data_IF_221781108093
#
_entry.id   IF_221781108093
#
_cell.length_a   1.000
_cell.length_b   1.000
_cell.length_c   1.000
_cell.angle_alpha   90.00
_cell.angle_beta   90.00
_cell.angle_gamma   90.00
#
_symmetry.space_group_name_H-M   'P 1'
#
loop_
_entity.id
_entity.type
_entity.pdbx_description
1 polymer ?
#
# COMPACT_ATOMS: atom_id res chain seq x y z
N UNK A 1 8.12 -31.32 35.35
CA UNK A 1 6.68 -31.01 35.06
C UNK A 1 6.37 -29.56 34.32
N UNK A 2 7.63 -28.61 34.43
CA UNK A 2 7.57 -27.09 34.13
C UNK A 2 7.48 -27.42 32.62
N UNK A 3 8.18 -28.50 31.98
CA UNK A 3 8.14 -28.06 30.58
C UNK A 3 7.22 -28.32 29.76
N UNK A 4 6.02 -29.17 30.19
CA UNK A 4 4.35 -29.63 29.66
C UNK A 4 3.60 -28.83 29.68
N UNK A 5 3.60 -27.71 30.86
CA UNK A 5 3.07 -27.13 30.63
C UNK A 5 3.09 -25.56 30.16
N UNK A 6 4.56 -25.65 29.79
CA UNK A 6 4.79 -24.40 28.80
C UNK A 6 4.32 -24.83 27.19
N UNK A 7 4.74 -26.48 26.90
CA UNK A 7 4.45 -26.43 25.55
C UNK A 7 3.15 -26.19 25.68
N UNK A 8 1.64 -26.77 26.55
CA UNK A 8 0.74 -26.39 26.36
C UNK A 8 0.21 -25.09 26.14
N UNK A 9 0.93 -24.31 26.66
CA UNK A 9 0.47 -22.97 26.52
C UNK A 9 0.12 -22.19 24.96
N UNK A 10 2.27 -22.59 24.86
CA UNK A 10 2.80 -21.75 23.32
C UNK A 10 1.57 -22.77 22.79
N UNK A 11 1.29 -23.94 22.39
CA UNK A 11 0.07 -24.70 21.72
C UNK A 11 -1.13 -24.18 21.88
N UNK A 12 -1.61 -23.36 22.68
CA UNK A 12 -2.86 -22.57 22.57
C UNK A 12 -2.50 -20.96 22.17
N UNK A 13 -1.54 -20.47 22.46
CA UNK A 13 -1.06 -19.57 21.76
C UNK A 13 -1.11 -19.67 20.23
N UNK A 14 -0.74 -20.52 19.52
CA UNK A 14 -0.33 -20.83 17.96
C UNK A 14 -1.72 -21.48 17.90
N UNK A 15 -2.97 -21.86 18.77
CA UNK A 15 -4.64 -21.93 18.11
C UNK A 15 -5.12 -20.57 17.96
N UNK A 16 -4.75 -19.63 19.04
CA UNK A 16 -5.34 -18.54 19.09
C UNK A 16 -4.88 -17.43 17.95
N UNK A 17 -3.63 -17.25 17.80
CA UNK A 17 -2.84 -16.93 16.67
C UNK A 17 -3.67 -17.32 14.95
N UNK A 18 -4.10 -18.75 14.85
CA UNK A 18 -4.66 -19.07 13.75
C UNK A 18 -5.75 -18.95 13.72
N UNK A 19 -6.77 -18.80 14.72
CA UNK A 19 -8.23 -18.42 14.97
C UNK A 19 -8.38 -16.63 14.18
N UNK A 20 -7.15 -15.65 15.18
CA UNK A 20 -7.25 -14.70 14.53
C UNK A 20 -7.04 -14.19 13.01
N UNK A 21 -5.66 -15.12 12.14
CA UNK A 21 -5.65 -15.18 10.90
C UNK A 21 -7.04 -15.35 10.07
N UNK A 22 -7.33 -16.30 10.34
CA UNK A 22 -8.45 -16.65 9.43
C UNK A 22 -9.93 -15.77 9.64
N UNK A 23 -10.22 -15.01 11.13
CA UNK A 23 -10.88 -14.49 10.86
C UNK A 23 -10.40 -12.87 9.89
N UNK A 24 -9.58 -12.70 10.29
CA UNK A 24 -9.19 -11.50 9.09
C UNK A 24 -8.89 -11.70 7.79
N UNK A 25 -8.76 -13.19 7.43
CA UNK A 25 -8.43 -13.29 6.13
C UNK A 25 -10.92 -13.34 5.78
N UNK A 26 -11.27 -13.53 6.76
CA UNK A 26 -13.03 -13.34 6.54
C UNK A 26 -13.11 -11.79 6.21
N UNK A 27 -12.71 -11.36 6.89
CA UNK A 27 -12.78 -9.62 7.20
C UNK A 27 -12.50 -8.95 6.12
N UNK A 28 -11.37 -9.61 5.00
CA UNK A 28 -10.13 -8.67 3.89
C UNK A 28 -11.32 -9.13 2.58
N UNK A 29 -11.52 -10.83 2.93
CA UNK A 29 -12.21 -10.97 1.33
C UNK A 29 -13.70 -10.44 1.29
N UNK A 30 -14.54 -10.88 2.14
CA UNK A 30 -15.86 -10.04 2.18
C UNK A 30 -16.10 -8.53 2.50
N UNK A 31 -15.41 -7.97 3.05
CA UNK A 31 -15.64 -6.56 3.09
C UNK A 31 -14.18 -5.70 2.84
N UNK A 32 -12.94 -5.85 3.55
CA UNK A 32 -12.18 -4.29 3.43
C UNK A 32 -11.41 -4.42 2.51
N UNK A 33 -11.25 -5.60 0.89
CA UNK A 33 -10.35 -5.66 0.05
C UNK A 33 -11.82 -4.47 -0.75
N UNK A 34 -12.85 -4.52 -1.16
CA UNK A 34 -13.63 -3.69 -1.78
C UNK A 34 -13.86 -2.45 -1.07
N UNK A 35 -14.23 -2.29 -0.14
CA UNK A 35 -14.18 -0.67 0.49
C UNK A 35 -12.63 -0.23 0.55
N UNK A 36 -11.28 -0.86 0.53
CA UNK A 36 -10.51 -0.12 -0.10
C UNK A 36 -10.12 0.23 -1.54
N UNK A 37 -10.64 -0.72 -2.05
CA UNK A 37 -10.71 -0.70 -3.73
C UNK A 37 -11.56 0.75 -4.52
N UNK A 38 -12.18 0.76 -3.81
CA UNK A 38 -13.45 2.09 -3.98
C UNK A 38 -13.09 3.13 -3.36
N UNK A 39 -12.46 2.99 -2.23
CA UNK A 39 -11.75 4.13 -1.71
C UNK A 39 -10.47 4.93 -2.36
N UNK A 40 -10.11 3.99 -2.82
CA UNK A 40 -8.23 4.15 -4.12
C UNK A 40 -9.20 4.93 -4.82
N UNK A 41 -10.38 4.35 -5.73
CA UNK A 41 -10.97 4.75 -7.29
C UNK A 41 -11.78 6.05 -6.84
N UNK A 42 -11.97 6.84 -5.64
CA UNK A 42 -12.60 8.33 -5.31
C UNK A 42 -11.38 8.80 -5.69
N UNK A 43 -10.08 8.12 -4.93
CA UNK A 43 -8.74 8.91 -4.68
C UNK A 43 -8.34 9.06 -5.61
N UNK A 44 -8.46 8.44 -6.50
CA UNK A 44 -7.87 8.39 -8.26
C UNK A 44 -8.58 9.42 -8.88
N UNK A 45 -10.10 9.09 -9.11
CA UNK A 45 -10.80 10.18 -9.63
C UNK A 45 -10.95 11.78 -9.19
N UNK A 46 -10.59 12.08 -7.74
CA UNK A 46 -10.74 13.42 -7.26
C UNK A 46 -9.20 13.60 -7.72
N UNK A 47 -8.12 13.11 -8.04
CA UNK A 47 -6.48 13.79 -8.28
C UNK A 47 -6.77 13.98 -9.31
N UNK A 48 -7.40 12.92 -10.80
CA UNK A 48 -7.65 12.92 -11.88
C UNK A 48 -8.24 13.92 -12.43
N UNK A 49 -9.58 14.70 -11.36
CA UNK A 49 -10.28 15.99 -12.05
C UNK A 49 -9.52 17.06 -12.04
N UNK A 50 -8.60 17.22 -11.11
CA UNK A 50 -8.05 18.35 -10.27
C UNK A 50 -6.60 18.71 -10.98
N UNK A 51 -6.11 17.51 -11.36
CA UNK A 51 -4.73 17.66 -12.18
C UNK A 51 -4.86 17.16 -13.63
N UNK A 52 -4.08 17.77 -14.30
CA UNK A 52 -4.21 17.39 -15.82
C UNK A 52 -2.82 16.34 -16.06
N UNK A 53 -2.17 16.47 -15.48
CA UNK A 53 -0.79 15.28 -15.56
C UNK A 53 -1.02 14.55 -14.91
N UNK A 54 -2.13 13.52 -14.18
CA UNK A 54 -2.59 12.75 -13.69
C UNK A 54 -3.62 12.07 -13.89
N UNK A 55 -4.60 12.83 -15.07
CA UNK A 55 -5.84 12.69 -15.72
C UNK A 55 -5.60 11.39 -15.91
N UNK A 56 -4.54 10.93 -16.84
CA UNK A 56 -4.65 9.43 -17.80
C UNK A 56 -3.10 8.75 -17.12
N UNK A 57 -2.60 9.32 -15.89
CA UNK A 57 -1.92 8.55 -15.40
C UNK A 57 -1.13 7.86 -13.86
N UNK A 58 -3.11 8.40 -13.25
CA UNK A 58 -3.09 7.50 -12.12
C UNK A 58 -4.00 6.57 -12.29
N UNK A 59 -3.58 5.50 -11.30
CA UNK A 59 -5.02 4.39 -11.76
C UNK A 59 -4.69 3.22 -10.43
N UNK A 60 -6.22 2.68 -10.52
CA UNK A 60 -6.15 1.49 -8.93
C UNK A 60 -5.96 0.42 -9.79
N UNK A 61 -5.01 -0.24 -8.95
CA UNK A 61 -4.55 -2.04 -9.53
C UNK A 61 -5.09 -2.61 -8.63
N UNK A 62 -5.61 -4.14 -8.78
CA UNK A 62 -6.00 -5.09 -7.52
C UNK A 62 -5.81 -6.42 -8.30
N UNK A 63 -5.43 -7.52 -7.70
CA UNK A 63 -5.67 -8.54 -7.06
C UNK A 63 -6.19 -8.80 -5.69
N UNK A 64 -6.11 -10.33 -5.82
CA UNK A 64 -6.85 -11.00 -4.55
C UNK A 64 -5.98 -10.88 -3.10
N UNK A 65 -4.61 -10.01 -3.02
CA UNK A 65 -3.64 -10.03 -2.21
C UNK A 65 -3.39 -8.52 -2.05
N UNK A 66 -3.53 -7.53 -2.94
CA UNK A 66 -3.07 -6.57 -2.57
C UNK A 66 -3.84 -5.71 -4.10
N UNK A 67 -4.24 -4.26 -3.51
CA UNK A 67 -5.07 -3.18 -3.81
C UNK A 67 -4.34 -1.89 -3.80
N UNK A 68 -4.07 -1.12 -5.02
CA UNK A 68 -2.92 -0.76 -5.15
C UNK A 68 -3.59 1.08 -5.59
N UNK A 69 -2.90 1.91 -5.10
CA UNK A 69 -3.27 3.18 -6.20
C UNK A 69 -1.67 3.42 -6.88
N UNK A 70 -1.74 3.54 -8.32
CA UNK A 70 -0.31 3.95 -8.45
C UNK A 70 -0.46 5.37 -9.46
N UNK A 71 0.87 5.60 -9.56
CA UNK A 71 0.87 6.61 -10.72
C UNK A 71 1.94 6.04 -11.95
N UNK A 72 1.52 6.20 -13.36
CA UNK A 72 2.69 5.88 -14.20
C UNK A 72 3.70 6.54 -14.51
N UNK A 73 4.58 6.39 -15.65
CA UNK A 73 5.52 6.52 -16.12
C UNK A 73 5.81 7.84 -16.49
N UNK A 74 6.55 8.80 -15.85
CA UNK A 74 7.60 10.11 -16.36
C UNK A 74 8.57 10.14 -16.92
N UNK A 75 8.78 10.24 -18.34
CA UNK A 75 9.76 9.94 -19.08
C UNK A 75 10.53 11.27 -19.20
N UNK A 76 11.99 11.57 -18.50
CA UNK A 76 12.58 12.81 -18.82
C UNK A 76 12.57 13.33 -19.95
N UNK A 77 12.48 14.65 -20.73
CA UNK A 77 12.55 15.25 -21.91
C UNK A 77 13.51 15.51 -21.40
N UNK A 78 14.57 14.94 -22.97
CA UNK A 78 15.63 15.45 -23.23
C UNK A 78 16.60 14.73 -22.95
N UNK A 79 16.39 13.62 -22.05
CA UNK A 79 17.40 12.28 -21.75
C UNK A 79 17.93 11.40 -23.17
N UNK A 80 18.71 11.47 -23.55
CA UNK A 80 19.63 10.56 -24.99
C UNK A 80 18.99 9.40 -24.73
N UNK A 81 18.99 8.57 -23.36
CA UNK A 81 18.86 7.46 -23.09
C UNK A 81 17.52 7.05 -22.35
N UNK A 82 16.36 7.76 -22.41
CA UNK A 82 15.20 7.46 -22.44
C UNK A 82 14.83 7.12 -21.01
N UNK A 83 15.63 7.59 -20.07
CA UNK A 83 15.26 7.37 -18.29
C UNK A 83 13.80 8.04 -17.85
N UNK A 84 13.52 7.33 -17.62
CA UNK A 84 12.08 7.97 -16.56
C UNK A 84 12.31 7.35 -15.08
N UNK A 85 11.20 7.58 -14.76
CA UNK A 85 10.93 7.87 -13.36
C UNK A 85 9.76 6.80 -13.55
N UNK A 86 9.51 5.43 -12.79
CA UNK A 86 8.15 4.92 -12.85
C UNK A 86 6.80 5.02 -12.06
N UNK A 87 7.30 6.47 -11.59
CA UNK A 87 5.67 7.15 -10.57
C UNK A 87 6.11 6.42 -9.31
N UNK A 88 4.70 6.76 -8.52
CA UNK A 88 4.82 6.18 -7.30
C UNK A 88 3.43 4.87 -7.26
N UNK A 89 3.78 3.79 -6.17
CA UNK A 89 2.93 2.85 -5.61
C UNK A 89 2.66 2.92 -4.69
N UNK A 90 1.27 2.88 -4.05
CA UNK A 90 0.93 2.74 -2.46
C UNK A 90 0.01 1.59 -2.30
N UNK A 91 0.51 0.67 -1.63
CA UNK A 91 -0.16 -0.60 -2.05
C UNK A 91 -0.84 -0.60 -0.38
N UNK A 92 -1.84 -1.88 -0.28
CA UNK A 92 -2.47 -2.64 1.16
C UNK A 92 -2.56 -3.74 0.73
N UNK A 93 -1.57 -4.52 1.47
CA UNK A 93 -0.84 -6.16 0.77
C UNK A 93 -1.82 -7.14 2.14
N UNK A 94 -2.41 -7.99 1.98
CA UNK A 94 -2.31 -8.82 3.32
C UNK A 94 -1.31 -9.72 2.75
N UNK A 95 -0.90 -10.19 4.45
CA UNK A 95 0.22 -10.78 4.17
C UNK A 95 -0.22 -12.10 5.11
N UNK A 96 0.53 -12.98 5.26
CA UNK A 96 0.74 -14.64 5.40
C UNK A 96 -0.30 -14.59 6.49
N UNK A 97 -0.55 -13.96 7.72
CA UNK A 97 -1.03 -13.82 9.22
C UNK A 97 -2.31 -12.92 8.92
N UNK A 98 -2.89 -12.89 8.08
CA UNK A 98 -4.29 -11.97 7.54
C UNK A 98 -4.07 -10.56 8.00
N UNK A 99 -2.72 -9.73 8.40
CA UNK A 99 -2.48 -8.61 8.66
C UNK A 99 -2.51 -7.88 7.57
N UNK A 100 -2.83 -6.71 7.19
CA UNK A 100 -2.86 -5.75 6.15
C UNK A 100 -1.74 -4.81 6.25
N UNK A 101 -0.63 -4.95 5.66
CA UNK A 101 0.98 -3.70 5.21
C UNK A 101 0.51 -3.11 4.15
N UNK A 102 0.59 -1.89 4.47
CA UNK A 102 0.61 -0.46 3.56
C UNK A 102 2.30 -0.24 3.72
N UNK A 103 2.23 -0.10 2.35
CA UNK A 103 3.41 0.21 1.24
C UNK A 103 3.94 1.32 0.45
N UNK A 104 4.23 1.99 0.42
CA UNK A 104 5.06 2.75 -0.46
C UNK A 104 6.29 2.49 -1.48
N UNK A 105 5.93 1.97 -2.38
CA UNK A 105 7.32 1.56 -3.21
C UNK A 105 7.38 3.00 -4.49
N UNK A 106 8.68 3.12 -4.28
CA UNK A 106 9.05 4.22 -5.33
C UNK A 106 9.85 3.85 -6.79
N UNK A 107 9.29 4.17 -7.76
CA UNK A 107 10.04 3.67 -9.19
C UNK A 107 11.31 5.04 -8.85
N UNK A 108 12.46 4.96 -8.79
CA UNK A 108 13.60 6.33 -8.90
C UNK A 108 14.16 5.95 -10.36
N UNK A 109 14.73 6.80 -11.08
CA UNK A 109 16.24 6.75 -12.29
C UNK A 109 16.82 5.76 -11.66
N UNK A 110 17.14 5.60 -10.63
CA UNK A 110 18.32 4.33 -10.35
C UNK A 110 17.85 3.78 -9.71
N UNK A 111 16.85 3.00 -10.36
CA UNK A 111 16.17 1.41 -9.71
C UNK A 111 14.76 1.65 -9.10
N UNK A 112 14.60 0.27 -8.94
CA UNK A 112 12.96 -0.12 -8.43
C UNK A 112 14.06 0.03 -6.49
N UNK A 113 13.47 1.00 -5.79
CA UNK A 113 13.32 1.11 -4.61
C UNK A 113 12.52 0.07 -3.58
N UNK A 114 13.40 0.24 -2.21
CA UNK A 114 12.25 -1.16 -1.27
C UNK A 114 11.02 -0.53 -1.04
N UNK A 115 10.03 -1.45 -0.30
CA UNK A 115 8.74 -1.05 0.02
C UNK A 115 9.24 -0.39 1.43
N UNK A 116 8.77 0.91 1.36
CA UNK A 116 8.86 1.75 2.25
C UNK A 116 7.61 1.71 3.37
N UNK A 117 7.51 0.94 4.42
CA UNK A 117 5.99 0.71 5.44
C UNK A 117 5.97 1.89 5.80
N UNK A 118 4.45 2.28 5.23
CA UNK A 118 3.41 3.24 6.32
C UNK A 118 2.49 2.69 7.06
N UNK A 119 2.02 1.55 7.23
CA UNK A 119 1.73 0.71 8.54
C UNK A 119 1.22 -0.31 8.71
N UNK A 120 0.55 -0.94 9.52
CA UNK A 120 0.41 -2.48 9.32
C UNK A 120 -0.60 -2.51 10.19
N UNK A 121 -2.02 -2.93 9.64
CA UNK A 121 -3.37 -3.10 10.75
C UNK A 121 -3.14 -4.57 10.70
N UNK A 122 -3.10 -4.56 12.50
CA UNK A 122 -3.47 -6.11 13.15
C UNK A 122 -5.07 -6.18 13.17
N UNK A 123 -6.03 -4.88 13.32
CA UNK A 123 -6.97 -5.06 13.28
C UNK A 123 -7.88 -4.47 12.21
N UNK A 124 -8.53 -5.17 10.87
CA UNK A 124 -8.95 -4.69 10.30
C UNK A 124 -9.87 -4.32 10.02
N UNK A 125 -10.89 -4.04 11.54
CA UNK A 125 -11.88 -2.68 11.66
C UNK A 125 -11.19 -0.96 11.45
N UNK A 126 -10.16 -1.18 11.87
CA UNK A 126 -9.40 0.24 12.06
C UNK A 126 -9.30 0.62 10.57
N UNK A 127 -9.51 0.10 9.26
CA UNK A 127 -9.18 0.61 8.27
C UNK A 127 -10.78 1.11 7.73
N UNK A 128 -10.62 2.48 7.88
CA UNK A 128 -11.62 3.70 7.60
C UNK A 128 -11.33 4.24 6.51
N UNK A 129 -12.30 5.00 5.74
CA UNK A 129 -12.04 6.01 4.62
C UNK A 129 -10.84 6.82 5.36
N UNK A 130 -11.17 7.66 6.48
CA UNK A 130 -10.39 8.89 6.49
C UNK A 130 -8.53 8.09 6.82
N UNK A 131 -8.36 6.78 7.16
CA UNK A 131 -6.93 6.00 7.78
C UNK A 131 -6.86 5.77 5.90
N UNK A 132 -7.55 5.18 5.30
CA UNK A 132 -6.56 5.18 3.43
C UNK A 132 -6.31 6.23 3.45
N UNK A 133 -6.98 7.31 3.32
CA UNK A 133 -6.57 8.38 2.77
C UNK A 133 -5.43 9.13 3.14
N UNK A 134 -5.29 9.23 4.48
CA UNK A 134 -4.60 9.79 4.92
C UNK A 134 -2.85 8.95 4.92
N UNK A 135 -3.19 7.46 4.50
CA UNK A 135 -1.82 6.73 4.25
C UNK A 135 -1.41 6.90 2.50
N UNK A 136 -2.42 7.31 1.92
CA UNK A 136 -2.36 8.15 0.63
C UNK A 136 -1.69 9.14 0.32
N UNK A 137 -2.45 10.02 1.51
CA UNK A 137 -1.30 11.28 1.39
C UNK A 137 0.01 11.36 1.97
N UNK A 138 0.25 10.13 2.93
CA UNK A 138 1.66 10.02 3.42
C UNK A 138 2.80 9.42 2.29
N UNK A 139 2.19 8.52 1.79
CA UNK A 139 2.64 8.00 0.03
C UNK A 139 3.05 8.68 -0.92
N UNK A 140 2.21 9.55 -0.73
CA UNK A 140 2.17 10.89 -2.28
C UNK A 140 3.49 11.88 -1.99
N UNK A 141 3.11 12.51 -0.19
CA UNK A 141 4.76 12.86 0.59
C UNK A 141 5.55 12.81 -0.11
N UNK A 142 6.00 11.26 0.31
CA UNK A 142 7.09 10.59 0.20
C UNK A 142 7.46 10.67 -0.80
N UNK A 143 6.49 10.41 -2.30
CA UNK A 143 7.51 10.30 -3.70
C UNK A 143 7.23 11.70 -4.07
N UNK A 144 6.53 12.47 -4.13
CA UNK A 144 7.13 14.05 -4.00
C UNK A 144 8.31 14.46 -3.41
N UNK A 145 8.92 13.67 -2.13
CA UNK A 145 10.19 14.00 -1.80
C UNK A 145 11.45 13.42 -2.37
N UNK A 146 11.08 12.05 -3.05
CA UNK A 146 12.03 11.38 -4.02
C UNK A 146 11.63 11.43 -5.61
N UNK A 147 10.66 12.55 -6.54
CA UNK A 147 10.92 12.62 -7.36
C UNK A 147 11.96 13.56 -8.06
N UNK A 148 12.61 13.41 -8.98
CA UNK A 148 13.33 14.01 -9.83
C UNK A 148 12.69 15.33 -10.03
N UNK A 149 11.86 15.59 -10.08
CA UNK A 149 11.01 16.34 -10.45
C UNK A 149 10.60 17.81 -9.19
N UNK A 150 11.32 17.09 -8.19
CA UNK A 150 11.58 18.50 -7.32
C UNK A 150 12.90 18.20 -6.84
N UNK A 151 13.79 17.31 -7.23
CA UNK A 151 15.15 17.07 -6.86
C UNK A 151 16.05 18.61 -6.84
N UNK A 152 16.57 18.88 -5.95
CA UNK A 152 16.71 20.80 -6.50
C UNK A 152 15.96 21.45 -6.56
N UNK A 153 14.75 21.52 -6.35
CA UNK A 153 13.65 22.56 -6.59
C UNK A 153 13.15 23.37 -5.02
N UNK A 154 14.11 22.49 -3.94
CA UNK A 154 13.80 23.31 -2.59
C UNK A 154 15.23 23.00 -1.77
#
# INVERSE_FOLDING_TARGET
>A
MENIDKILKLTKEYQEANIRMNERYAIWENDKSTFIKDTLAKISSAISAQNDFFKNNVYVDSDDNNIAIKSGEIALPFDENNLSENGFHIGFSRISNGKVYVYFHQHTLLGLGEDEKLFLFDNLEDITEAKIIKLVYEGIEKGMHSSFLFAGDK
#
